data_IF_368611148491
#
_entry.id   IF_368611148491
#
_cell.length_a   1.000
_cell.length_b   1.000
_cell.length_c   1.000
_cell.angle_alpha   90.00
_cell.angle_beta   90.00
_cell.angle_gamma   90.00
#
_symmetry.space_group_name_H-M   'P 1'
#
loop_
_entity.id
_entity.type
_entity.pdbx_description
1 polymer ?
#
# COMPACT_ATOMS: atom_id res chain seq x y z
N UNK A 1 14.27 19.21 -37.21
CA UNK A 1 14.17 19.98 -35.13
C UNK A 1 13.20 20.18 -34.34
N UNK A 2 12.60 20.78 -34.56
CA UNK A 2 11.09 20.58 -34.07
C UNK A 2 10.48 19.71 -33.83
N UNK A 3 10.39 18.49 -34.41
CA UNK A 3 9.49 16.96 -34.27
C UNK A 3 10.16 16.53 -33.05
N UNK A 4 11.59 16.56 -33.23
CA UNK A 4 12.37 15.61 -31.90
C UNK A 4 12.40 16.60 -30.69
N UNK A 5 12.25 17.64 -30.65
CA UNK A 5 12.14 18.15 -29.33
C UNK A 5 10.39 17.73 -28.92
N UNK A 6 9.96 17.83 -29.55
CA UNK A 6 8.19 17.64 -28.99
C UNK A 6 7.87 16.29 -28.65
N UNK A 7 8.68 15.40 -29.44
CA UNK A 7 8.57 14.03 -29.16
C UNK A 7 9.26 13.65 -27.61
N UNK A 8 10.80 14.57 -27.42
CA UNK A 8 11.40 14.43 -26.48
C UNK A 8 10.50 14.74 -25.17
N UNK A 9 10.03 15.76 -25.61
CA UNK A 9 9.18 16.55 -24.28
C UNK A 9 7.88 15.47 -23.54
N UNK A 10 7.31 14.97 -24.61
CA UNK A 10 6.16 14.02 -24.51
C UNK A 10 6.50 12.71 -24.05
N UNK A 11 7.59 12.28 -23.98
CA UNK A 11 8.14 11.56 -23.07
C UNK A 11 8.57 11.35 -21.50
N UNK A 12 8.19 12.71 -21.08
CA UNK A 12 8.96 13.20 -19.78
C UNK A 12 7.35 13.47 -19.06
N UNK A 13 5.87 13.47 -19.81
CA UNK A 13 4.60 13.55 -18.96
C UNK A 13 4.06 12.08 -18.63
N UNK A 14 4.96 11.14 -18.81
CA UNK A 14 4.70 9.84 -18.28
C UNK A 14 5.18 8.71 -17.02
N UNK A 15 5.57 10.18 -16.16
CA UNK A 15 5.72 9.89 -15.15
C UNK A 15 4.61 10.08 -13.55
N UNK A 16 3.75 9.41 -13.34
CA UNK A 16 3.60 8.78 -12.07
C UNK A 16 2.13 8.89 -11.71
N UNK A 17 1.91 7.52 -11.56
CA UNK A 17 0.39 7.62 -10.55
C UNK A 17 0.23 6.23 -10.08
N UNK A 18 1.36 5.91 -8.76
CA UNK A 18 1.35 4.94 -8.21
C UNK A 18 -0.33 4.00 -7.22
N UNK A 19 -0.78 5.33 -6.57
CA UNK A 19 -2.29 5.07 -6.64
C UNK A 19 -3.17 4.34 -7.17
N UNK A 20 -3.08 4.94 -8.95
CA UNK A 20 -3.78 4.54 -9.79
C UNK A 20 -2.90 3.16 -10.45
N UNK A 21 -2.01 2.57 -10.06
CA UNK A 21 -1.53 1.06 -10.55
C UNK A 21 -1.87 0.41 -9.55
N UNK A 22 -1.86 0.70 -8.15
CA UNK A 22 -2.62 0.07 -7.03
C UNK A 22 -3.79 -0.87 -7.39
N UNK A 23 -4.63 0.64 -7.67
CA UNK A 23 -6.22 -0.06 -8.00
C UNK A 23 -6.48 -0.87 -9.30
N UNK A 24 -5.34 -0.37 -10.38
CA UNK A 24 -4.94 -1.25 -11.61
C UNK A 24 -4.82 -2.71 -11.53
N UNK A 25 -3.97 -2.90 -10.32
CA UNK A 25 -3.72 -4.04 -9.96
C UNK A 25 -4.77 -5.17 -9.29
N UNK A 26 -5.57 -4.43 -8.81
CA UNK A 26 -6.66 -5.20 -8.27
C UNK A 26 -7.84 -5.31 -9.16
N UNK A 27 -7.93 -4.76 -9.77
CA UNK A 27 -9.01 -4.85 -11.41
C UNK A 27 -8.42 -5.61 -12.02
N UNK A 28 -7.21 -6.04 -12.19
CA UNK A 28 -6.91 -7.09 -13.17
C UNK A 28 -6.88 -8.71 -12.70
N UNK A 29 -7.36 -8.47 -11.40
CA UNK A 29 -7.48 -9.83 -10.50
C UNK A 29 -9.24 -10.23 -10.71
N UNK A 30 -10.01 -9.07 -11.24
CA UNK A 30 -11.67 -9.24 -11.31
C UNK A 30 -11.29 -10.32 -12.67
N UNK A 31 -12.41 -11.27 -12.75
CA UNK A 31 -12.71 -12.44 -13.94
C UNK A 31 -11.90 -13.19 -13.69
N UNK A 32 -10.78 -13.75 -12.33
CA UNK A 32 -10.04 -14.80 -12.58
C UNK A 32 -10.43 -15.67 -11.66
N UNK A 33 -10.08 -16.92 -11.65
CA UNK A 33 -10.56 -17.78 -10.48
C UNK A 33 -9.61 -17.49 -9.20
N UNK A 34 -10.61 -17.76 -8.36
CA UNK A 34 -9.90 -17.88 -6.53
C UNK A 34 -8.86 -18.74 -6.79
N UNK A 35 -8.77 -19.78 -7.60
CA UNK A 35 -7.05 -20.55 -7.35
C UNK A 35 -6.35 -19.81 -8.16
N UNK A 36 -6.20 -19.23 -8.60
CA UNK A 36 -5.23 -18.34 -9.20
C UNK A 36 -4.69 -16.90 -8.30
N UNK A 37 -5.56 -16.94 -7.93
CA UNK A 37 -5.13 -15.52 -6.46
C UNK A 37 -4.16 -16.49 -5.48
N UNK A 38 -4.87 -17.37 -4.81
CA UNK A 38 -4.61 -18.40 -4.20
C UNK A 38 -3.09 -18.82 -4.75
N UNK A 39 -3.05 -19.55 -5.94
CA UNK A 39 -1.24 -19.92 -6.13
C UNK A 39 -0.43 -18.42 -5.99
N UNK A 40 -1.14 -17.54 -6.63
CA UNK A 40 0.20 -15.85 -6.92
C UNK A 40 0.63 -15.69 -5.34
N UNK A 41 -0.39 -15.59 -4.69
CA UNK A 41 -0.75 -14.64 -3.42
C UNK A 41 -0.54 -15.38 -1.75
N UNK A 42 -0.71 -16.78 -2.32
CA UNK A 42 -0.44 -17.95 -1.16
C UNK A 42 -2.36 -17.45 -0.51
N UNK A 43 -1.78 -18.31 1.31
CA UNK A 43 -2.85 -18.71 1.64
C UNK A 43 -3.15 -17.19 2.59
N UNK A 44 -4.46 -16.92 2.46
CA UNK A 44 -5.06 -15.38 2.78
C UNK A 44 -4.81 -15.51 4.43
N UNK A 45 -5.05 -14.54 5.26
CA UNK A 45 -4.82 -14.13 6.81
C UNK A 45 -6.16 -14.16 7.12
N UNK A 46 -7.27 -14.17 6.33
CA UNK A 46 -8.51 -14.04 7.05
C UNK A 46 -9.52 -14.80 6.08
N UNK A 47 -10.62 -15.55 5.77
CA UNK A 47 -11.65 -15.66 4.99
C UNK A 47 -12.88 -15.67 5.65
N UNK A 48 -13.75 -15.71 5.21
CA UNK A 48 -15.57 -15.27 5.50
C UNK A 48 -16.40 -15.56 4.60
N UNK A 49 -16.92 -16.70 4.48
CA UNK A 49 -18.21 -16.62 3.68
C UNK A 49 -19.66 -16.33 3.83
N UNK A 50 -20.66 -15.96 3.28
CA UNK A 50 -21.58 -15.63 3.69
C UNK A 50 -22.57 -15.63 2.02
N UNK A 51 -23.71 -16.18 2.41
CA UNK A 51 -24.56 -16.04 1.12
C UNK A 51 -23.92 -16.54 -0.06
N UNK A 52 -23.52 -17.16 -0.28
CA UNK A 52 -22.69 -17.86 -1.12
C UNK A 52 -21.69 -16.95 -1.90
N UNK A 53 -21.04 -15.78 -1.17
CA UNK A 53 -20.25 -14.57 -1.55
C UNK A 53 -18.74 -14.93 -0.32
N UNK A 54 -17.86 -15.38 -0.65
CA UNK A 54 -16.34 -15.37 -0.26
C UNK A 54 -15.45 -14.22 -0.10
N UNK A 55 -15.27 -14.06 0.93
CA UNK A 55 -14.22 -12.66 0.92
C UNK A 55 -12.83 -13.64 1.81
N UNK A 56 -11.78 -12.96 0.93
CA UNK A 56 -10.58 -13.61 0.95
C UNK A 56 -9.85 -12.10 1.35
N UNK A 57 -8.99 -12.05 2.64
CA UNK A 57 -8.16 -10.86 2.94
C UNK A 57 -6.48 -11.32 3.35
N UNK A 58 -6.07 -10.50 2.76
CA UNK A 58 -4.30 -10.38 2.94
C UNK A 58 -4.51 -9.21 3.50
N UNK A 59 -3.45 -9.72 5.27
CA UNK A 59 -3.22 -8.61 5.85
C UNK A 59 -1.32 -7.99 5.38
N UNK A 60 -0.99 -7.18 5.26
CA UNK A 60 0.68 -6.92 5.17
C UNK A 60 0.59 -5.54 6.55
N UNK A 61 1.69 -6.35 7.01
CA UNK A 61 1.48 -5.14 8.65
C UNK A 61 3.28 -5.67 9.06
N UNK A 62 3.46 -4.25 8.78
CA UNK A 62 4.66 -3.48 9.02
C UNK A 62 4.81 -2.64 10.02
N UNK A 63 5.81 -2.54 11.25
CA UNK A 63 6.27 -1.54 12.25
C UNK A 63 7.42 -0.66 12.25
N UNK A 64 7.66 0.17 12.03
CA UNK A 64 8.83 1.03 12.52
C UNK A 64 9.12 1.83 13.47
N UNK A 65 10.02 2.59 13.96
CA UNK A 65 9.89 3.16 15.30
C UNK A 65 11.16 4.15 14.87
N UNK A 66 10.21 4.92 14.90
CA UNK A 66 11.08 6.74 14.34
C UNK A 66 11.78 7.35 15.68
N UNK A 67 13.35 7.32 15.59
CA UNK A 67 13.89 7.65 16.66
C UNK A 67 13.60 9.01 17.18
N UNK A 68 13.53 9.17 18.38
CA UNK A 68 13.71 10.64 18.93
C UNK A 68 14.59 11.30 19.04
N UNK A 69 14.73 12.33 18.74
CA UNK A 69 16.11 13.42 18.73
C UNK A 69 16.21 14.33 20.04
N UNK A 70 17.55 14.35 20.47
CA UNK A 70 17.77 15.33 21.45
C UNK A 70 18.52 16.63 20.93
N UNK A 71 18.09 17.81 21.33
CA UNK A 71 18.97 18.91 21.18
C UNK A 71 19.20 20.02 22.33
N UNK A 72 20.11 20.48 22.27
CA UNK A 72 20.45 21.53 23.35
C UNK A 72 20.76 22.31 23.11
N UNK A 73 20.19 23.44 23.56
CA UNK A 73 20.36 24.93 23.53
C UNK A 73 20.84 25.52 23.94
N UNK A 74 21.83 26.56 23.79
CA UNK A 74 22.93 27.74 24.87
C UNK A 74 22.64 28.49 24.91
N UNK A 75 22.25 29.19 25.76
CA UNK A 75 22.21 30.88 26.22
C UNK A 75 22.50 31.48 27.50
N UNK A 76 23.16 32.58 27.71
CA UNK A 76 23.53 33.23 28.54
C UNK A 76 23.87 32.18 29.82
N UNK A 77 25.35 31.44 29.56
CA UNK A 77 25.64 29.94 30.63
C UNK A 77 25.22 28.95 31.09
N UNK A 78 23.89 29.51 30.34
CA UNK A 78 23.21 27.73 30.79
C UNK A 78 22.92 26.77 29.27
N UNK A 79 22.77 25.80 29.38
CA UNK A 79 22.51 24.68 28.56
C UNK A 79 20.91 24.58 29.00
N UNK A 80 20.74 24.06 27.87
CA UNK A 80 18.86 23.03 27.98
C UNK A 80 19.07 22.35 27.08
N UNK A 81 18.89 21.06 27.66
CA UNK A 81 18.18 19.77 26.37
C UNK A 81 16.94 19.35 26.48
N UNK A 82 16.26 19.86 25.49
CA UNK A 82 15.56 18.77 24.74
C UNK A 82 15.42 17.41 24.22
N UNK A 83 14.00 16.80 24.72
CA UNK A 83 14.17 15.32 23.85
C UNK A 83 12.78 15.20 23.56
N UNK A 84 12.47 14.71 22.06
CA UNK A 84 11.49 14.04 21.34
C UNK A 84 11.33 12.92 21.00
N UNK A 85 10.54 12.07 22.34
CA UNK A 85 10.30 10.58 22.78
C UNK A 85 9.91 10.17 20.68
N UNK A 86 10.92 9.02 21.02
CA UNK A 86 10.55 7.88 19.95
C UNK A 86 9.25 7.92 19.63
N UNK A 87 8.76 7.24 18.38
CA UNK A 87 7.28 7.14 18.15
C UNK A 87 7.15 5.55 17.16
N UNK A 88 6.53 4.92 17.66
CA UNK A 88 6.12 3.88 16.53
C UNK A 88 5.09 4.39 15.88
N UNK A 89 5.65 3.43 14.93
CA UNK A 89 4.76 3.67 13.31
C UNK A 89 4.21 2.68 12.91
N UNK A 90 2.92 2.26 12.70
CA UNK A 90 2.49 1.39 12.49
C UNK A 90 2.12 0.92 10.81
N UNK A 91 2.01 0.28 9.93
CA UNK A 91 1.93 0.80 8.54
C UNK A 91 1.14 -0.69 8.50
N UNK A 92 0.10 -0.48 7.77
CA UNK A 92 -0.92 -2.05 7.54
C UNK A 92 -1.56 -1.98 5.82
N UNK A 93 -1.67 -2.50 5.17
CA UNK A 93 -3.12 -2.53 4.18
C UNK A 93 -3.51 -4.11 3.92
N UNK A 94 -4.81 -4.45 4.20
CA UNK A 94 -5.55 -5.16 4.11
C UNK A 94 -6.28 -5.05 2.80
N UNK A 95 -5.87 -6.26 1.97
CA UNK A 95 -6.71 -6.58 0.75
C UNK A 95 -7.72 -7.47 0.81
N UNK A 96 -8.56 -6.96 0.18
CA UNK A 96 -9.86 -7.86 0.34
C UNK A 96 -10.27 -8.18 -1.20
N UNK A 97 -10.60 -9.64 -1.51
CA UNK A 97 -11.05 -10.06 -2.52
C UNK A 97 -12.52 -10.73 -2.39
N UNK A 98 -13.66 -10.41 -3.35
CA UNK A 98 -14.88 -10.64 -3.44
C UNK A 98 -15.10 -11.82 -4.00
N UNK A 99 -15.14 -12.80 -3.83
CA UNK A 99 -15.67 -14.28 -4.88
C UNK A 99 -16.79 -14.40 -4.79
N UNK A 100 -17.43 -14.70 -5.84
CA UNK A 100 -18.54 -15.39 -6.23
C UNK A 100 -18.58 -16.43 -7.23
N UNK A 101 -18.87 -18.02 -7.07
CA UNK A 101 -19.10 -19.00 -7.88
C UNK A 101 -17.31 -19.48 -8.26
N UNK A 102 -16.44 -19.48 -7.69
CA UNK A 102 -15.11 -19.32 -7.25
C UNK A 102 -14.59 -18.54 -8.47
N UNK A 103 -15.22 -17.21 -8.49
CA UNK A 103 -14.62 -16.08 -9.75
C UNK A 103 -14.34 -14.94 -9.01
N UNK A 104 -13.38 -14.36 -9.04
CA UNK A 104 -13.37 -12.85 -8.35
C UNK A 104 -14.11 -11.67 -9.24
N UNK A 105 -14.97 -11.26 -8.08
CA UNK A 105 -16.04 -10.33 -8.40
C UNK A 105 -15.67 -8.94 -8.22
N UNK A 106 -14.70 -8.62 -7.51
CA UNK A 106 -14.36 -7.09 -6.89
C UNK A 106 -12.87 -7.16 -6.04
N UNK A 107 -12.20 -6.41 -5.88
CA UNK A 107 -10.90 -6.36 -5.03
C UNK A 107 -11.48 -4.98 -4.43
N UNK A 108 -10.87 -4.98 -2.97
CA UNK A 108 -11.00 -3.69 -2.00
C UNK A 108 -9.95 -3.55 -1.40
N UNK A 109 -8.96 -2.39 -1.21
CA UNK A 109 -8.00 -2.36 -0.12
C UNK A 109 -8.17 -1.15 0.95
N UNK A 110 -7.68 -1.64 1.97
CA UNK A 110 -8.05 -0.87 3.41
C UNK A 110 -6.94 -0.22 4.47
N UNK A 111 -6.40 0.56 4.61
CA UNK A 111 -5.36 0.98 5.36
C UNK A 111 -4.00 1.96 4.81
N UNK A 112 -3.30 1.83 5.76
CA UNK A 112 -2.43 3.51 5.64
C UNK A 112 -1.33 3.19 4.54
N UNK A 113 -0.81 2.21 4.51
CA UNK A 113 0.40 1.30 3.09
C UNK A 113 -0.37 0.19 2.47
N UNK A 114 -1.02 0.85 1.70
CA UNK A 114 -1.33 0.02 0.67
C UNK A 114 -0.80 0.09 -0.97
N UNK A 115 0.50 1.19 -0.97
CA UNK A 115 1.16 1.16 -1.84
C UNK A 115 2.21 -0.12 -2.57
N UNK A 116 2.60 -0.72 -1.92
CA UNK A 116 3.85 -1.95 -2.03
C UNK A 116 3.26 -2.89 -1.44
N UNK A 117 2.28 -3.70 -2.32
CA UNK A 117 1.78 -5.39 -2.19
C UNK A 117 1.66 -6.27 -3.58
#
# INVERSE_FOLDING_TARGET
MNKFIIISLLIFLSSCTTKLDHQNMLQSWVGHKETDILDAWGTPTKHYETDGVKYLTWSNNSSFVMPGNAYTTYGYGTATTSYTPSIPINLNCDITMIIKEGIIVSGKSKGNNCYDF
#
